data_IF_360884716707
#
_entry.id   IF_360884716707
#
_cell.length_a   1.000
_cell.length_b   1.000
_cell.length_c   1.000
_cell.angle_alpha   90.00
_cell.angle_beta   90.00
_cell.angle_gamma   90.00
#
_symmetry.space_group_name_H-M   'P 1'
#
loop_
_entity.id
_entity.type
_entity.pdbx_description
1 polymer ?
#
# COMPACT_ATOMS: atom_id res chain seq x y z
N UNK A 1 -6.66 -12.98 -12.59
CA UNK A 1 -4.81 -13.25 -11.70
C UNK A 1 -4.96 -14.94 -12.11
N UNK A 2 -5.41 -15.75 -11.67
CA UNK A 2 -5.24 -17.04 -11.95
C UNK A 2 -6.07 -17.34 -13.70
N UNK A 3 -6.77 -16.95 -13.68
CA UNK A 3 -7.39 -17.02 -15.17
C UNK A 3 -6.54 -16.34 -16.00
N UNK A 4 -5.61 -15.37 -16.13
CA UNK A 4 -4.73 -14.90 -17.47
C UNK A 4 -2.97 -15.70 -16.90
N UNK A 5 -2.77 -15.85 -15.61
CA UNK A 5 -1.18 -16.73 -15.25
C UNK A 5 -0.95 -17.91 -14.38
N UNK A 6 -2.24 -18.52 -14.72
CA UNK A 6 -2.44 -19.78 -14.05
C UNK A 6 -1.94 -20.12 -12.90
N UNK A 7 -2.09 -21.10 -11.63
CA UNK A 7 -1.39 -21.55 -10.76
C UNK A 7 -2.02 -22.96 -10.19
N UNK A 8 -2.18 -22.96 -8.76
CA UNK A 8 -2.75 -23.76 -7.89
C UNK A 8 -4.54 -22.95 -7.70
N UNK A 9 -5.69 -23.51 -7.84
CA UNK A 9 -6.67 -22.59 -7.91
C UNK A 9 -6.88 -22.95 -5.99
N UNK A 10 -6.81 -23.83 -5.79
CA UNK A 10 -6.86 -23.84 -4.41
C UNK A 10 -6.15 -23.01 -3.19
N UNK A 11 -4.95 -22.61 -3.94
CA UNK A 11 -4.02 -21.85 -3.06
C UNK A 11 -4.69 -20.42 -3.53
N UNK A 12 -5.16 -20.24 -4.23
CA UNK A 12 -5.49 -18.84 -5.01
C UNK A 12 -7.23 -18.40 -4.00
N UNK A 13 -7.58 -19.09 -3.99
CA UNK A 13 -8.65 -19.27 -3.57
C UNK A 13 -8.73 -19.52 -1.48
N UNK A 14 -7.56 -20.00 -1.26
CA UNK A 14 -7.36 -19.84 0.16
C UNK A 14 -7.19 -18.31 0.26
N UNK A 15 -5.71 -17.57 -0.63
CA UNK A 15 -5.02 -16.13 -0.47
C UNK A 15 -6.51 -15.42 -0.66
N UNK A 16 -7.59 -15.91 -1.60
CA UNK A 16 -8.18 -14.78 -2.05
C UNK A 16 -9.45 -14.32 -0.25
N UNK A 17 -9.91 -15.41 -0.32
CA UNK A 17 -10.49 -15.03 1.16
C UNK A 17 -9.77 -14.87 2.47
N UNK A 18 -8.65 -14.61 2.07
CA UNK A 18 -7.39 -14.14 3.50
C UNK A 18 -7.36 -12.35 2.88
N UNK A 19 -8.08 -12.09 1.65
CA UNK A 19 -7.73 -10.73 1.70
C UNK A 19 -8.74 -9.77 2.49
N UNK A 20 -7.98 -8.82 3.17
CA UNK A 20 -8.74 -7.56 3.89
C UNK A 20 -8.81 -6.36 3.65
N UNK A 21 -9.46 -5.34 3.24
CA UNK A 21 -9.36 -4.26 2.78
C UNK A 21 -9.11 -2.93 4.16
N UNK A 22 -7.64 -2.84 4.39
CA UNK A 22 -7.44 -2.04 5.52
C UNK A 22 -7.92 -0.78 5.87
N UNK A 23 -8.43 -0.46 4.43
CA UNK A 23 -8.98 1.07 4.09
C UNK A 23 -10.54 1.40 5.00
N UNK A 24 -11.38 -0.15 4.65
CA UNK A 24 -11.72 0.31 5.45
C UNK A 24 -12.28 -0.33 6.95
N UNK A 25 -11.27 -0.90 7.40
CA UNK A 25 -11.10 -0.87 8.44
C UNK A 25 -11.12 -0.43 9.09
N UNK A 26 -9.86 0.60 8.87
CA UNK A 26 -9.60 1.61 9.26
C UNK A 26 -10.45 2.87 9.56
N UNK A 27 -11.63 3.05 8.45
CA UNK A 27 -12.68 4.14 8.54
C UNK A 27 -13.73 3.37 9.65
N UNK A 28 -13.71 2.60 9.67
CA UNK A 28 -15.00 2.01 10.54
C UNK A 28 -13.71 1.95 12.28
N UNK A 29 -12.89 1.36 12.23
CA UNK A 29 -12.46 1.18 14.01
C UNK A 29 -11.87 2.43 14.45
N UNK A 30 -11.40 3.67 13.40
CA UNK A 30 -10.45 4.51 14.46
C UNK A 30 -10.79 5.90 13.35
N UNK A 31 -11.09 7.15 14.50
CA UNK A 31 -10.90 8.67 13.94
C UNK A 31 -9.73 9.26 13.62
N UNK A 32 -8.54 9.54 13.08
CA UNK A 32 -7.20 10.02 12.94
C UNK A 32 -7.62 11.18 12.43
N UNK A 33 -7.08 12.37 12.79
CA UNK A 33 -7.07 14.19 12.26
C UNK A 33 -6.70 13.93 11.17
N UNK A 34 -7.07 13.44 10.20
CA UNK A 34 -6.35 13.38 8.85
C UNK A 34 -7.61 13.78 7.92
N UNK A 35 -7.23 14.83 6.89
CA UNK A 35 -8.06 15.01 5.86
C UNK A 35 -8.58 14.14 4.67
N UNK A 36 -7.45 13.10 5.02
CA UNK A 36 -7.81 12.21 3.92
C UNK A 36 -7.35 10.79 4.50
N UNK A 37 -7.78 9.90 4.23
CA UNK A 37 -7.46 8.39 4.31
C UNK A 37 -6.78 7.46 3.59
N UNK A 38 -6.48 8.08 2.40
CA UNK A 38 -5.29 7.27 1.45
C UNK A 38 -4.32 6.95 2.16
N UNK A 39 -3.39 6.08 1.69
CA UNK A 39 -2.42 4.95 2.02
C UNK A 39 -1.23 6.20 2.52
N UNK A 40 -1.11 6.68 1.67
CA UNK A 40 0.23 7.69 2.01
C UNK A 40 -0.13 8.93 2.50
N UNK A 41 -1.44 9.48 3.04
CA UNK A 41 -1.89 10.36 4.67
C UNK A 41 -1.54 9.58 5.44
N UNK A 42 -2.22 7.84 5.62
CA UNK A 42 -1.88 7.25 7.33
C UNK A 42 -0.85 6.92 7.35
N UNK A 43 -0.23 6.51 6.30
CA UNK A 43 1.29 6.15 6.50
C UNK A 43 2.17 7.19 7.49
N UNK A 44 2.31 8.29 6.31
CA UNK A 44 2.82 9.13 6.88
C UNK A 44 2.96 10.00 7.83
N UNK A 45 1.01 9.47 8.80
CA UNK A 45 0.72 10.01 10.19
C UNK A 45 1.49 8.92 11.26
N UNK A 46 1.68 7.71 10.65
CA UNK A 46 2.54 6.59 11.09
C UNK A 46 4.32 7.11 11.57
N UNK A 47 4.18 8.29 10.67
CA UNK A 47 5.65 8.57 10.12
C UNK A 47 6.66 7.42 9.48
N UNK A 48 5.61 6.90 8.28
CA UNK A 48 6.13 6.46 6.68
C UNK A 48 6.76 7.19 6.16
N UNK A 49 8.46 7.15 5.33
CA UNK A 49 8.81 8.01 4.22
C UNK A 49 8.52 7.09 3.34
N UNK A 50 8.39 7.42 1.69
CA UNK A 50 8.49 6.97 0.69
C UNK A 50 9.96 7.65 0.17
N UNK A 51 10.54 6.12 0.43
CA UNK A 51 12.31 6.36 -0.51
C UNK A 51 11.94 6.32 -1.71
N UNK A 52 10.89 6.53 -2.80
CA UNK A 52 11.19 6.80 -4.21
C UNK A 52 11.16 8.83 -4.46
N UNK A 53 10.91 9.63 -3.22
CA UNK A 53 10.75 10.89 -3.43
C UNK A 53 9.37 11.36 -3.02
N UNK A 54 9.53 12.54 -2.75
CA UNK A 54 8.29 13.08 -2.26
C UNK A 54 7.32 13.47 -3.38
N UNK A 55 7.67 13.64 -4.57
CA UNK A 55 6.47 13.15 -5.69
C UNK A 55 6.47 12.69 -5.70
N UNK A 56 6.54 11.10 -5.57
CA UNK A 56 5.81 9.78 -5.57
C UNK A 56 4.57 9.62 -5.57
N UNK A 57 3.87 9.08 -6.46
CA UNK A 57 1.96 9.28 -6.21
C UNK A 57 1.60 8.51 -7.70
N UNK A 58 0.53 7.98 -6.95
CA UNK A 58 -0.53 6.97 -8.09
C UNK A 58 -0.02 8.01 -9.87
N UNK A 59 -0.51 9.11 -9.43
CA UNK A 59 -0.47 10.26 -10.79
C UNK A 59 0.86 10.25 -11.24
N UNK A 60 2.01 10.49 -10.85
CA UNK A 60 3.31 10.33 -11.11
C UNK A 60 3.54 9.23 -11.40
N UNK A 61 3.33 8.12 -11.07
CA UNK A 61 4.28 6.18 -11.70
C UNK A 61 3.15 6.16 -12.87
N UNK A 62 2.02 6.85 -12.99
CA UNK A 62 1.48 6.42 -14.39
C UNK A 62 2.28 7.36 -15.48
N UNK A 63 2.46 8.86 -14.91
CA UNK A 63 3.44 9.48 -15.96
C UNK A 63 4.98 8.91 -16.48
N UNK A 64 5.26 8.06 -15.03
CA UNK A 64 6.68 7.50 -15.40
C UNK A 64 6.96 6.34 -15.99
N UNK A 65 5.78 5.63 -15.65
CA UNK A 65 5.50 4.42 -16.91
C UNK A 65 5.49 4.98 -18.24
N UNK A 66 4.74 5.73 -18.71
CA UNK A 66 4.56 6.20 -19.89
C UNK A 66 6.01 6.77 -20.44
N UNK A 67 6.83 7.62 -20.26
CA UNK A 67 8.51 7.61 -20.02
C UNK A 67 8.87 6.92 -20.10
N UNK A 68 9.01 5.81 -19.69
CA UNK A 68 9.40 4.37 -19.53
C UNK A 68 9.18 3.41 -20.85
N UNK A 69 7.70 3.70 -21.85
CA UNK A 69 7.78 3.17 -22.39
C UNK A 69 8.13 4.02 -24.22
N UNK A 70 8.45 5.43 -23.41
CA UNK A 70 9.07 5.63 -24.81
C UNK A 70 10.25 5.47 -25.28
N UNK A 71 11.47 4.89 -24.74
CA UNK A 71 12.64 4.39 -24.90
C UNK A 71 12.83 3.09 -23.53
N UNK A 72 12.93 2.21 -23.11
CA UNK A 72 13.27 1.83 -22.24
C UNK A 72 14.58 1.29 -22.10
N UNK A 73 15.55 1.05 -23.05
CA UNK A 73 17.08 1.00 -22.86
C UNK A 73 17.24 2.40 -21.93
N UNK A 74 16.99 3.41 -22.14
CA UNK A 74 17.46 4.71 -21.99
C UNK A 74 16.80 5.53 -20.47
N UNK A 75 15.69 4.82 -20.26
CA UNK A 75 14.66 4.87 -19.00
C UNK A 75 14.96 3.86 -18.23
N UNK A 76 15.86 3.13 -18.02
CA UNK A 76 16.05 1.82 -17.03
C UNK A 76 16.02 2.33 -15.36
N UNK A 77 16.40 3.75 -15.50
CA UNK A 77 16.36 4.73 -13.94
C UNK A 77 14.84 4.78 -13.47
N UNK A 78 13.78 5.13 -14.62
CA UNK A 78 12.90 5.31 -14.14
C UNK A 78 12.11 3.91 -13.72
N UNK A 79 12.02 2.51 -14.65
CA UNK A 79 11.41 1.43 -14.58
C UNK A 79 11.94 1.33 -12.90
N UNK A 80 13.01 1.36 -12.25
CA UNK A 80 13.19 0.88 -11.19
C UNK A 80 13.16 2.13 -9.90
N UNK A 81 12.74 3.25 -10.23
CA UNK A 81 11.75 4.19 -9.79
C UNK A 81 10.74 3.72 -9.32
N UNK A 82 9.50 3.03 -10.57
CA UNK A 82 8.38 2.67 -9.92
C UNK A 82 8.49 1.48 -9.49
N UNK A 83 9.58 0.72 -9.55
CA UNK A 83 9.59 -0.23 -8.53
C UNK A 83 9.74 -0.20 -7.07
N UNK A 84 10.69 0.89 -7.44
CA UNK A 84 11.10 1.57 -5.46
C UNK A 84 9.62 2.10 -5.12
N UNK A 85 8.97 2.71 -5.82
CA UNK A 85 7.60 3.44 -5.34
C UNK A 85 6.35 2.46 -5.30
N UNK A 86 6.51 1.13 -6.08
CA UNK A 86 5.17 0.39 -5.78
C UNK A 86 5.86 -0.68 -4.47
N UNK A 87 6.95 -0.61 -3.95
CA UNK A 87 7.50 -1.61 -2.84
C UNK A 87 7.34 -0.99 -2.11
N UNK A 88 7.46 0.55 -1.72
CA UNK A 88 6.89 1.43 -0.26
C UNK A 88 6.06 1.14 -0.21
N UNK A 89 5.07 1.08 -1.36
CA UNK A 89 3.64 1.18 -1.15
C UNK A 89 2.92 -0.39 -0.41
N UNK A 90 3.97 -1.38 -0.76
CA UNK A 90 3.61 -2.52 0.00
C UNK A 90 4.33 -2.26 1.45
N UNK A 91 5.62 -1.93 1.44
CA UNK A 91 6.23 -1.76 2.99
C UNK A 91 4.93 -0.39 3.86
N UNK A 92 4.64 0.46 3.52
CA UNK A 92 3.39 1.43 3.73
C UNK A 92 1.77 0.38 4.43
N UNK A 93 1.56 -0.45 3.62
CA UNK A 93 0.76 -0.98 3.66
C UNK A 93 1.01 -1.69 4.99
N UNK A 94 2.21 -2.93 5.02
CA UNK A 94 2.33 -3.51 6.36
C UNK A 94 2.70 -2.72 7.61
N UNK A 95 3.35 -1.37 7.71
CA UNK A 95 3.42 -0.62 8.55
C UNK A 95 1.75 -0.19 8.69
N UNK A 96 0.93 -0.11 8.03
CA UNK A 96 -0.65 0.60 8.38
C UNK A 96 -1.23 -0.72 9.58
N UNK A 97 -0.72 -1.71 8.80
CA UNK A 97 -1.58 -3.08 9.07
C UNK A 97 -1.33 -3.59 10.72
N UNK A 98 0.45 -3.25 10.83
CA UNK A 98 1.16 -3.73 11.87
C UNK A 98 0.46 -2.96 13.12
N UNK A 99 0.51 -1.80 12.60
CA UNK A 99 -0.33 -0.62 13.46
C UNK A 99 -1.72 -0.80 13.87
N UNK A 100 -2.61 -1.41 13.42
CA UNK A 100 -3.46 -1.44 13.49
C UNK A 100 -3.96 -3.03 14.26
N UNK A 101 -3.03 -3.98 14.36
CA UNK A 101 -3.07 -4.94 15.39
C UNK A 101 -2.75 -4.77 16.59
N UNK A 102 -1.80 -3.19 16.60
CA UNK A 102 -1.13 -2.85 18.04
C UNK A 102 -2.70 -2.40 18.94
N UNK A 103 -3.45 -2.11 18.27
CA UNK A 103 -4.75 -1.51 18.52
C UNK A 103 -5.89 -2.64 19.01
N UNK A 104 -6.16 -3.88 18.35
CA UNK A 104 -6.58 -4.74 18.63
C UNK A 104 -6.31 -5.64 19.83
N UNK A 105 -4.31 -5.96 20.02
CA UNK A 105 -4.41 -6.07 21.38
C UNK A 105 -4.08 -5.42 22.46
N UNK A 106 -4.35 -3.87 22.49
CA UNK A 106 -5.04 -3.11 23.63
C UNK A 106 -6.56 -3.36 23.84
N UNK A 107 -6.69 -4.29 24.37
CA UNK A 107 -8.01 -4.22 24.96
C UNK A 107 -8.27 -2.74 25.51
N UNK A 108 -9.25 -1.86 24.58
CA UNK A 108 -9.88 -0.74 24.92
C UNK A 108 -10.47 -0.51 25.33
N UNK A 109 -11.02 -0.71 26.79
CA UNK A 109 -11.82 -0.40 28.12
C UNK A 109 -12.03 -1.80 28.97
N UNK A 110 -11.34 -1.81 29.93
CA UNK A 110 -11.40 -2.39 30.85
C UNK A 110 -11.32 -1.38 31.81
N UNK A 111 -11.42 -0.12 31.29
CA UNK A 111 -11.83 0.67 32.81
C UNK A 111 -13.00 2.04 32.10
N UNK A 112 -14.16 1.51 31.48
CA UNK A 112 -15.48 2.33 31.58
C UNK A 112 -16.16 1.39 32.93
#
# INVERSE_FOLDING_TARGET
MFERYGGDENLYKEIAYSLEDLLKVIKKSITLPLLKYSLKYVARYLNFEWSAGDEASGVNSILWYQQYLEDPEKNKDILEKIIKYNEDDCRATRVVKDWLMTLQSKDLFSKL
#
